data_IF_550594545214
#
_entry.id   IF_550594545214
#
_cell.length_a   1.000
_cell.length_b   1.000
_cell.length_c   1.000
_cell.angle_alpha   90.00
_cell.angle_beta   90.00
_cell.angle_gamma   90.00
#
_symmetry.space_group_name_H-M   'P 1'
#
loop_
_entity.id
_entity.type
_entity.pdbx_description
1 polymer ?
#
# COMPACT_ATOMS: atom_id res chain seq x y z
N UNK A 1 12.98 -13.72 5.20
CA UNK A 1 13.19 -13.71 3.50
C UNK A 1 12.18 -14.12 2.94
N UNK A 2 11.25 -14.04 2.05
CA UNK A 2 10.08 -14.79 1.19
C UNK A 2 10.97 -15.43 0.45
N UNK A 3 10.55 -16.73 0.15
CA UNK A 3 10.93 -17.62 -0.89
C UNK A 3 10.37 -17.01 -2.15
N UNK A 4 11.36 -16.09 -3.01
CA UNK A 4 11.15 -15.77 -4.15
C UNK A 4 10.73 -17.14 -5.42
N UNK A 5 10.01 -17.14 -6.27
CA UNK A 5 10.19 -18.35 -6.85
C UNK A 5 11.01 -18.08 -8.00
N UNK A 6 11.50 -17.20 -8.20
CA UNK A 6 12.82 -16.53 -9.24
C UNK A 6 13.44 -15.54 -8.99
N UNK A 7 14.45 -15.45 -9.76
CA UNK A 7 15.73 -14.28 -9.04
C UNK A 7 15.05 -13.02 -9.42
N UNK A 8 15.15 -12.06 -8.50
CA UNK A 8 14.88 -10.42 -8.88
C UNK A 8 15.04 -9.71 -9.90
N UNK A 9 15.59 -10.11 -10.46
CA UNK A 9 15.83 -9.51 -12.39
C UNK A 9 14.79 -10.14 -13.11
N UNK A 10 14.83 -11.91 -12.76
CA UNK A 10 13.90 -12.37 -13.77
C UNK A 10 12.25 -11.79 -13.55
N UNK A 11 12.54 -11.85 -12.05
CA UNK A 11 10.52 -11.27 -11.75
C UNK A 11 10.26 -9.91 -11.98
N UNK A 12 11.27 -8.93 -11.73
CA UNK A 12 11.40 -7.19 -12.84
C UNK A 12 11.10 -7.47 -13.97
N UNK A 13 11.16 -8.74 -14.72
CA UNK A 13 11.38 -8.61 -16.04
C UNK A 13 9.69 -9.23 -16.47
N UNK A 14 9.28 -9.90 -15.77
CA UNK A 14 7.96 -10.58 -16.00
C UNK A 14 7.17 -9.25 -15.23
N UNK A 15 7.30 -8.71 -13.96
CA UNK A 15 6.03 -7.46 -14.08
C UNK A 15 6.43 -6.95 -15.01
N UNK A 16 7.25 -6.00 -15.58
CA UNK A 16 7.11 -5.30 -17.06
C UNK A 16 6.36 -6.14 -18.24
N UNK A 17 6.72 -6.91 -18.52
CA UNK A 17 6.09 -7.93 -19.74
C UNK A 17 4.18 -7.79 -18.85
N UNK A 18 3.93 -8.18 -17.77
CA UNK A 18 2.60 -7.51 -17.72
C UNK A 18 2.15 -6.53 -17.62
N UNK A 19 2.64 -5.42 -17.47
CA UNK A 19 2.58 -3.72 -16.92
C UNK A 19 2.19 -3.85 -18.82
N UNK A 20 3.27 -3.71 -19.48
CA UNK A 20 3.30 -3.47 -21.10
C UNK A 20 1.99 -3.97 -21.82
N UNK A 21 1.38 -4.78 -21.19
CA UNK A 21 0.13 -5.67 -21.60
C UNK A 21 -1.11 -5.14 -21.02
N UNK A 22 -0.86 -4.66 -19.63
CA UNK A 22 -2.48 -4.16 -19.02
C UNK A 22 -2.60 -2.67 -19.17
N UNK A 23 -1.54 -1.93 -19.32
CA UNK A 23 -1.72 -0.30 -19.47
C UNK A 23 -1.99 0.44 -20.59
N UNK A 24 -1.69 -0.51 -21.40
CA UNK A 24 -2.74 -0.01 -22.95
C UNK A 24 -4.59 -0.64 -22.77
N UNK A 25 -4.36 -2.06 -22.21
CA UNK A 25 -5.81 -2.44 -22.06
C UNK A 25 -6.53 -1.70 -20.87
N UNK A 26 -5.74 -0.77 -19.80
CA UNK A 26 -6.42 0.10 -18.77
C UNK A 26 -6.89 1.18 -19.13
N UNK A 27 -5.93 1.94 -20.19
CA UNK A 27 -5.59 2.91 -20.60
C UNK A 27 -7.17 2.60 -22.18
N UNK A 28 -7.23 2.02 -22.56
CA UNK A 28 -8.17 1.95 -23.38
C UNK A 28 -9.65 1.42 -22.70
N UNK A 29 -9.74 1.26 -21.52
CA UNK A 29 -11.06 0.86 -20.94
C UNK A 29 -11.37 2.32 -20.07
N UNK A 30 -10.64 3.29 -20.14
CA UNK A 30 -10.80 4.67 -19.35
C UNK A 30 -10.40 4.87 -17.64
N UNK A 31 -9.47 3.57 -17.98
CA UNK A 31 -8.91 3.58 -16.35
C UNK A 31 -7.11 3.46 -16.14
N UNK A 32 -6.79 3.09 -14.91
CA UNK A 32 -5.63 3.02 -14.89
C UNK A 32 -5.04 2.29 -13.81
N UNK A 33 -4.06 1.11 -13.70
CA UNK A 33 -3.58 0.06 -12.71
C UNK A 33 -3.36 1.04 -11.44
N UNK A 34 -3.22 0.38 -10.36
CA UNK A 34 -2.74 0.60 -8.73
C UNK A 34 -1.60 -0.72 -8.90
N UNK A 35 -0.70 -0.34 -8.24
CA UNK A 35 -0.03 -1.29 -7.88
C UNK A 35 0.43 -0.98 -6.64
N UNK A 36 -0.15 -2.44 -5.39
CA UNK A 36 0.12 -2.20 -3.95
C UNK A 36 1.88 -2.92 -3.71
N UNK A 37 2.38 -2.24 -2.49
CA UNK A 37 3.29 -2.78 -1.92
C UNK A 37 2.97 -3.92 -0.67
N UNK A 38 3.50 -5.36 -1.35
CA UNK A 38 2.80 -6.60 -0.73
C UNK A 38 4.06 -7.05 -0.30
N UNK A 39 4.38 -7.27 1.21
CA UNK A 39 5.90 -7.78 1.71
C UNK A 39 5.93 -9.17 1.54
N UNK A 40 5.47 -10.03 0.96
CA UNK A 40 5.89 -11.28 0.43
C UNK A 40 6.19 -11.26 -1.93
N UNK A 41 5.96 -10.18 -1.99
CA UNK A 41 6.36 -9.94 -3.42
C UNK A 41 7.42 -9.79 -3.03
N UNK A 42 8.24 -9.78 -4.57
CA UNK A 42 9.45 -9.32 -4.32
C UNK A 42 9.92 -7.61 -4.80
N UNK A 43 8.63 -6.95 -4.65
CA UNK A 43 8.86 -5.56 -4.60
C UNK A 43 8.00 -5.21 -3.19
N UNK A 44 8.29 -5.40 -2.20
CA UNK A 44 7.83 -5.05 -0.89
C UNK A 44 7.82 -3.84 -0.16
N UNK A 45 8.91 -3.20 -0.83
CA UNK A 45 8.89 -1.69 0.09
C UNK A 45 9.07 -0.22 -1.01
N UNK A 46 8.41 0.39 -0.06
CA UNK A 46 7.71 1.43 -1.23
C UNK A 46 9.21 2.26 -2.30
N UNK A 47 10.71 2.09 -2.10
CA UNK A 47 11.32 2.24 -2.77
C UNK A 47 12.25 1.44 -4.10
N UNK A 48 11.48 0.23 -3.64
CA UNK A 48 11.47 -0.70 -4.63
C UNK A 48 10.42 -0.74 -5.49
N UNK A 49 9.07 -0.31 -5.30
CA UNK A 49 8.26 -0.30 -6.15
C UNK A 49 7.98 0.59 -7.01
N UNK A 50 8.42 1.93 -6.35
CA UNK A 50 8.61 3.00 -7.38
C UNK A 50 10.10 2.98 -8.33
N UNK A 51 10.74 2.25 -7.81
CA UNK A 51 11.76 2.07 -8.82
C UNK A 51 11.41 1.01 -10.33
N UNK A 52 10.33 0.41 -9.70
CA UNK A 52 9.71 -0.32 -11.07
C UNK A 52 8.81 0.26 -11.72
N UNK A 53 8.32 1.22 -10.69
CA UNK A 53 7.70 1.84 -11.99
C UNK A 53 7.53 3.11 -12.91
N UNK A 54 9.65 2.93 -12.53
CA UNK A 54 10.21 4.85 -13.30
C UNK A 54 9.65 4.59 -14.99
N UNK A 55 9.52 3.40 -15.29
CA UNK A 55 9.41 4.00 -16.88
C UNK A 55 7.90 3.57 -17.22
N UNK A 56 7.04 3.89 -16.19
CA UNK A 56 5.35 4.00 -16.76
C UNK A 56 5.40 5.56 -16.09
N UNK A 57 4.16 6.32 -16.80
CA UNK A 57 3.68 7.70 -16.18
C UNK A 57 2.83 7.55 -15.03
N UNK A 58 2.54 8.66 -14.32
CA UNK A 58 1.71 8.33 -13.35
C UNK A 58 0.20 8.23 -13.82
N UNK A 59 -0.28 8.68 -15.07
CA UNK A 59 -1.31 8.36 -16.02
C UNK A 59 -1.63 6.97 -16.04
N UNK A 60 -0.48 6.38 -16.32
CA UNK A 60 -0.66 4.79 -16.36
C UNK A 60 -0.55 3.52 -15.24
N UNK A 61 0.30 4.15 -14.22
CA UNK A 61 0.41 3.33 -12.98
C UNK A 61 0.27 4.64 -11.82
N UNK A 62 -0.58 4.00 -11.23
CA UNK A 62 -0.84 4.56 -9.81
C UNK A 62 -0.34 3.52 -8.62
N UNK A 63 -0.03 3.91 -7.25
CA UNK A 63 0.21 2.83 -6.38
C UNK A 63 -0.89 3.03 -5.03
N UNK A 64 -1.03 1.65 -4.78
CA UNK A 64 -1.84 2.14 -3.13
C UNK A 64 -0.91 1.43 -1.98
N UNK A 65 -0.77 2.49 -1.17
CA UNK A 65 0.16 2.48 -0.18
C UNK A 65 -0.79 1.71 1.04
N UNK A 66 -0.64 0.33 1.56
CA UNK A 66 -1.01 -0.50 2.59
C UNK A 66 0.17 -0.21 3.84
N UNK A 67 -0.39 0.28 4.93
CA UNK A 67 0.48 1.06 5.60
C UNK A 67 0.87 -0.47 6.90
N UNK A 68 -0.14 -1.52 6.67
CA UNK A 68 0.23 -2.68 7.20
C UNK A 68 1.28 -3.59 6.55
N UNK A 69 1.01 -3.77 5.43
CA UNK A 69 2.15 -4.68 4.48
C UNK A 69 3.42 -3.64 4.77
N UNK A 70 3.51 -2.11 4.91
CA UNK A 70 4.68 -1.31 5.26
C UNK A 70 5.14 -1.77 6.17
N UNK A 71 4.54 -1.56 7.41
CA UNK A 71 4.77 -2.03 8.78
C UNK A 71 5.13 -3.06 9.02
N UNK A 72 4.36 -4.71 8.17
CA UNK A 72 5.24 -5.81 8.73
C UNK A 72 6.56 -5.77 7.98
N UNK A 73 6.69 -4.88 6.94
CA UNK A 73 7.83 -5.43 5.96
C UNK A 73 9.36 -4.47 6.96
N UNK A 74 8.90 -4.14 8.26
CA UNK A 74 9.71 -2.87 8.23
C UNK A 74 10.13 -1.81 8.19
N UNK A 75 9.17 -1.10 7.45
CA UNK A 75 9.29 0.12 6.62
C UNK A 75 8.59 1.02 7.73
N UNK A 76 9.40 2.40 7.76
CA UNK A 76 9.46 3.53 8.48
C UNK A 76 7.91 4.28 7.16
N UNK A 77 7.19 4.49 8.34
CA UNK A 77 5.96 5.09 7.58
C UNK A 77 5.67 6.11 6.58
N UNK A 78 6.55 7.07 7.52
CA UNK A 78 7.17 7.98 7.34
C UNK A 78 8.15 8.35 5.62
N UNK A 79 8.96 7.51 6.21
CA UNK A 79 9.97 7.26 4.60
C UNK A 79 9.16 6.80 3.89
N UNK A 80 8.11 5.67 3.88
CA UNK A 80 7.59 4.99 3.26
C UNK A 80 6.63 6.08 1.92
N UNK A 81 5.86 6.70 2.21
CA UNK A 81 5.17 7.92 2.03
C UNK A 81 5.90 9.05 1.15
N UNK A 82 7.11 9.13 1.92
CA UNK A 82 7.91 10.32 0.18
C UNK A 82 8.06 9.73 -0.94
N UNK A 83 8.50 8.67 -1.43
CA UNK A 83 8.99 7.96 -2.22
C UNK A 83 7.63 8.06 -3.06
N UNK A 84 6.62 6.96 -2.68
CA UNK A 84 4.78 7.01 -2.69
C UNK A 84 4.31 8.20 -3.23
N UNK A 85 4.62 9.20 -2.29
CA UNK A 85 3.26 10.65 -3.23
C UNK A 85 3.49 11.17 -4.39
N UNK A 86 4.00 11.16 -5.27
CA UNK A 86 4.24 11.38 -6.87
C UNK A 86 2.94 10.35 -7.44
N UNK A 87 2.69 9.15 -6.89
CA UNK A 87 1.70 8.42 -8.45
C UNK A 87 0.60 7.99 -6.40
N UNK A 88 0.79 8.03 -5.51
CA UNK A 88 -0.09 7.88 -4.32
C UNK A 88 -1.61 7.97 -5.33
N UNK A 89 -2.22 6.83 -5.00
CA UNK A 89 -3.72 7.14 -5.74
C UNK A 89 -4.38 6.56 -4.56
N UNK A 90 -4.14 5.72 -3.21
CA UNK A 90 -5.06 4.79 -2.85
C UNK A 90 -4.41 4.77 -1.42
N UNK A 91 -4.89 4.95 -0.22
CA UNK A 91 -4.02 4.34 0.89
C UNK A 91 -4.91 3.11 0.97
N UNK A 92 -4.38 1.69 2.24
CA UNK A 92 -4.90 0.83 2.81
C UNK A 92 -4.46 1.13 4.59
N UNK A 93 -5.88 0.41 4.91
CA UNK A 93 -5.61 0.76 6.35
C UNK A 93 -6.06 -0.02 6.80
N UNK A 94 -5.00 -0.72 7.86
CA UNK A 94 -5.64 -2.20 8.68
C UNK A 94 -4.58 -2.36 9.71
N UNK A 95 -4.65 -3.07 11.01
CA UNK A 95 -3.41 -2.89 11.59
C UNK A 95 -3.00 -4.39 11.56
N UNK A 96 -1.39 -4.61 12.12
CA UNK A 96 -0.58 -5.71 11.80
C UNK A 96 0.22 -5.41 13.26
N UNK A 97 1.02 -7.00 13.92
CA UNK A 97 2.31 -6.52 14.90
C UNK A 97 3.13 -6.65 13.96
N UNK A 98 4.44 -6.62 14.25
CA UNK A 98 5.37 -6.52 13.42
C UNK A 98 5.68 -8.13 13.01
N UNK A 99 5.52 -8.78 14.17
CA UNK A 99 5.59 -10.83 14.06
C UNK A 99 4.94 -10.92 13.50
N UNK A 100 3.61 -10.77 13.04
CA UNK A 100 2.80 -11.64 12.71
C UNK A 100 2.23 -11.21 11.34
N UNK A 101 1.57 -11.29 10.30
CA UNK A 101 0.94 -10.79 8.94
C UNK A 101 -0.57 -10.96 9.43
N UNK A 102 -1.20 -9.91 9.65
CA UNK A 102 -2.42 -9.60 10.00
C UNK A 102 -3.12 -8.48 8.98
N UNK A 103 -4.69 -8.33 8.54
CA UNK A 103 -5.30 -7.05 8.21
C UNK A 103 -6.26 -6.78 9.40
N UNK A 104 -5.81 -6.49 10.24
CA UNK A 104 -7.11 -6.80 11.63
C UNK A 104 -7.40 -5.62 12.10
N UNK A 105 -8.56 -5.29 12.86
CA UNK A 105 -8.98 -4.29 13.52
C UNK A 105 -8.08 -2.96 13.72
N UNK A 106 -8.15 -2.11 13.95
CA UNK A 106 -7.57 -1.05 14.10
C UNK A 106 -7.76 -0.99 15.86
N UNK A 107 -6.50 -1.59 16.66
CA UNK A 107 -6.09 -1.54 18.18
C UNK A 107 -5.91 -2.66 18.06
N UNK A 108 -5.78 -4.06 17.33
CA UNK A 108 -5.44 -5.34 17.32
C UNK A 108 -4.31 -5.52 16.89
N UNK A 109 -3.01 -4.42 16.89
CA UNK A 109 -1.59 -4.37 16.19
C UNK A 109 -0.83 -3.90 16.44
N UNK A 110 -0.14 -3.30 15.67
CA UNK A 110 1.05 -1.97 16.56
C UNK A 110 1.21 -0.78 15.37
N UNK A 111 0.54 -1.17 14.47
CA UNK A 111 0.78 0.21 13.46
C UNK A 111 0.65 1.61 14.16
N UNK A 112 1.73 2.32 14.07
CA UNK A 112 1.41 3.55 14.21
C UNK A 112 0.62 4.89 13.44
N UNK A 113 -0.43 4.76 14.07
CA UNK A 113 -1.89 5.36 12.88
C UNK A 113 -1.68 6.47 12.90
N UNK A 114 -1.52 7.79 14.05
CA UNK A 114 -1.30 8.64 14.01
C UNK A 114 0.22 9.39 13.57
N UNK A 115 1.08 8.60 13.46
CA UNK A 115 2.29 8.97 12.57
C UNK A 115 2.09 9.10 11.16
N UNK A 116 1.78 7.78 10.85
CA UNK A 116 0.91 7.19 9.45
C UNK A 116 0.07 8.18 9.25
N UNK A 117 -0.64 9.28 9.87
CA UNK A 117 -1.78 9.97 9.38
C UNK A 117 -0.73 11.45 9.16
N UNK A 118 -0.04 11.40 10.31
CA UNK A 118 0.66 13.15 10.16
C UNK A 118 1.92 12.95 8.66
N UNK A 119 2.48 12.09 8.32
CA UNK A 119 2.93 11.14 7.17
C UNK A 119 2.31 11.39 6.00
N UNK A 120 1.49 10.80 5.78
CA UNK A 120 0.40 10.80 4.82
C UNK A 120 -0.04 12.66 4.54
N UNK A 121 -0.53 13.24 5.63
CA UNK A 121 -0.76 14.74 5.27
C UNK A 121 0.72 15.49 4.83
N UNK A 122 1.58 15.55 5.82
CA UNK A 122 3.33 15.65 5.21
C UNK A 122 3.77 15.79 3.96
N UNK A 123 3.39 15.18 3.00
CA UNK A 123 3.16 14.43 1.38
C UNK A 123 2.13 15.13 0.85
N UNK A 124 1.01 15.70 1.18
CA UNK A 124 -0.51 16.62 0.62
C UNK A 124 -1.03 15.41 0.24
N UNK A 125 -1.15 14.44 0.46
CA UNK A 125 -1.64 13.30 -0.06
C UNK A 125 -3.76 13.90 0.96
N UNK A 126 -4.66 14.00 -0.28
CA UNK A 126 -6.17 14.05 0.00
C UNK A 126 -6.99 13.21 -0.97
N UNK A 127 -6.31 12.48 -1.50
CA UNK A 127 -6.90 11.04 -1.49
C UNK A 127 -7.48 10.00 -1.01
N UNK A 128 -8.84 9.29 -1.63
CA UNK A 128 -9.04 7.80 -0.88
C UNK A 128 -8.11 7.44 0.06
N UNK A 129 -9.19 6.67 1.51
CA UNK A 129 -8.00 6.06 2.45
C UNK A 129 -9.65 4.83 2.62
N UNK A 130 -8.76 3.48 2.39
CA UNK A 130 -9.88 2.75 2.50
C UNK A 130 -9.36 1.48 3.61
N UNK A 131 -10.49 0.97 4.54
CA UNK A 131 -10.00 0.10 5.39
C UNK A 131 -9.86 -1.16 4.66
N UNK A 132 -8.90 -1.78 4.80
CA UNK A 132 -8.71 -3.54 4.36
C UNK A 132 -8.70 -4.16 5.57
N UNK A 133 -9.60 -4.36 6.06
CA UNK A 133 -9.87 -5.32 7.19
C UNK A 133 -10.11 -6.79 7.38
N UNK A 134 -9.65 -7.67 7.80
CA UNK A 134 -10.45 -8.88 7.32
C UNK A 134 -10.77 -9.19 9.02
N UNK A 135 -11.50 -9.65 9.28
CA UNK A 135 -12.22 -9.95 10.44
C UNK A 135 -13.70 -10.85 10.81
N UNK A 136 -13.98 -11.67 11.68
CA UNK A 136 -15.29 -12.11 11.99
C UNK A 136 -16.68 -11.62 12.15
N UNK A 137 -16.72 -10.33 12.42
CA UNK A 137 -17.55 -9.29 12.76
C UNK A 137 -17.81 -8.10 12.03
N UNK A 138 -17.84 -8.05 10.61
CA UNK A 138 -17.40 -6.76 9.78
C UNK A 138 -18.14 -5.50 10.31
N UNK A 139 -19.52 -5.99 10.61
CA UNK A 139 -20.33 -4.90 11.54
C UNK A 139 -20.22 -4.14 12.30
N UNK A 140 -19.26 -4.69 13.03
CA UNK A 140 -18.90 -4.03 14.70
C UNK A 140 -17.14 -3.52 13.77
N UNK A 141 -16.60 -4.14 13.79
CA UNK A 141 -15.06 -3.91 13.57
C UNK A 141 -14.59 -2.88 12.52
N UNK A 142 -15.65 -2.94 11.46
CA UNK A 142 -15.26 -1.89 10.40
C UNK A 142 -15.81 -0.55 11.33
N UNK A 143 -17.06 -0.19 11.63
CA UNK A 143 -17.66 0.97 11.81
C UNK A 143 -16.32 1.69 13.37
N UNK A 144 -16.13 0.35 14.23
CA UNK A 144 -15.08 0.79 15.19
C UNK A 144 -13.50 1.38 14.93
N UNK A 145 -13.23 0.64 13.87
CA UNK A 145 -11.84 1.19 13.54
C UNK A 145 -11.51 2.63 12.54
N UNK A 146 -13.05 2.68 12.06
CA UNK A 146 -13.01 3.87 11.14
C UNK A 146 -13.15 5.51 12.40
N UNK A 147 -13.90 4.85 13.41
CA UNK A 147 -13.90 6.03 14.17
C UNK A 147 -12.29 6.49 14.88
N UNK A 148 -12.09 5.43 15.55
CA UNK A 148 -10.44 5.34 16.06
C UNK A 148 -9.91 5.66 14.99
N UNK A 149 -9.58 5.54 13.65
CA UNK A 149 -8.56 6.56 12.64
C UNK A 149 -8.92 8.09 12.76
N UNK A 150 -10.13 8.23 12.63
CA UNK A 150 -10.51 9.36 12.98
C UNK A 150 -9.99 10.09 14.05
N UNK A 151 -10.08 9.69 15.12
CA UNK A 151 -9.58 10.25 16.04
C UNK A 151 -7.98 10.04 16.29
N UNK A 152 -7.29 9.83 15.44
CA UNK A 152 -5.96 9.57 15.00
C UNK A 152 -5.64 10.43 13.88
N UNK A 153 -6.22 11.30 13.14
CA UNK A 153 -5.78 12.23 12.39
C UNK A 153 -6.05 11.54 11.18
N UNK A 154 -6.60 10.53 10.52
CA UNK A 154 -7.57 9.64 9.62
C UNK A 154 -8.71 10.15 8.90
N UNK A 155 -8.79 10.91 7.96
CA UNK A 155 -9.82 11.53 7.52
C UNK A 155 -11.23 10.72 6.68
#
# INVERSE_FOLDING_TARGET
TPLLPAPPAELLGHFHRAMDTLVPAARAAGTRLLVENMPFAFLPGAAELMAALESYTVEDAGVVYDIANAWFHGEDLAEGFKPMAPRLALVHVSDTPRDTYLHAPVGEGTVPFAEGAAACAAVGYDGPVMLEIICNNPDRDIPASATALRGMGWA
#
